data_IF_405560057661
#
_entry.id   IF_405560057661
#
_cell.length_a   1.000
_cell.length_b   1.000
_cell.length_c   1.000
_cell.angle_alpha   90.00
_cell.angle_beta   90.00
_cell.angle_gamma   90.00
#
_symmetry.space_group_name_H-M   'P 1'
#
loop_
_entity.id
_entity.type
_entity.pdbx_description
1 polymer ?
#
# COMPACT_ATOMS: atom_id res chain seq x y z
N UNK A 1 68.66 -42.01 12.67
CA UNK A 1 67.71 -41.92 13.44
C UNK A 1 67.05 -40.43 13.06
N UNK A 2 65.90 -40.00 12.89
CA UNK A 2 65.32 -39.01 12.74
C UNK A 2 65.01 -39.08 11.50
N UNK A 3 64.18 -39.22 10.51
CA UNK A 3 62.87 -38.37 10.16
C UNK A 3 63.39 -36.90 9.53
N UNK A 4 63.04 -36.83 8.36
CA UNK A 4 62.35 -35.43 7.80
C UNK A 4 61.41 -35.53 7.27
N UNK A 5 60.11 -35.22 7.80
CA UNK A 5 58.62 -35.14 6.78
C UNK A 5 58.80 -34.46 5.94
N UNK A 6 57.98 -34.96 4.84
CA UNK A 6 57.99 -34.04 3.69
C UNK A 6 56.71 -33.10 3.92
N UNK A 7 56.73 -32.02 4.12
CA UNK A 7 55.65 -31.14 4.35
C UNK A 7 55.02 -30.42 2.75
N UNK A 8 53.84 -31.66 2.34
CA UNK A 8 52.75 -31.25 1.58
C UNK A 8 51.85 -30.15 2.20
N UNK A 9 52.16 -29.33 2.04
CA UNK A 9 51.08 -28.02 2.22
C UNK A 9 50.00 -27.60 0.75
N UNK A 10 48.93 -28.60 1.04
CA UNK A 10 47.67 -28.36 0.52
C UNK A 10 47.46 -27.65 0.92
N UNK A 11 47.14 -26.26 -0.14
CA UNK A 11 46.88 -24.93 -0.56
C UNK A 11 45.26 -25.08 -0.80
N UNK A 12 44.69 -25.66 -0.08
CA UNK A 12 42.91 -26.00 -0.28
C UNK A 12 42.59 -24.59 -0.42
N UNK A 13 42.43 -24.23 -1.70
CA UNK A 13 41.91 -23.02 -2.33
C UNK A 13 40.24 -22.84 -1.91
N UNK A 14 39.93 -22.44 -0.35
CA UNK A 14 38.33 -22.22 -0.29
C UNK A 14 37.67 -21.42 -0.79
N UNK A 15 37.29 -21.68 -2.44
CA UNK A 15 36.49 -20.40 -3.08
C UNK A 15 35.88 -20.22 -2.31
N UNK A 16 35.50 -19.28 -1.49
CA UNK A 16 34.19 -19.20 -1.55
C UNK A 16 33.62 -18.14 -2.09
N UNK A 17 32.34 -19.08 -3.06
CA UNK A 17 31.42 -18.36 -3.58
C UNK A 17 30.67 -17.58 -2.85
N UNK A 18 30.75 -16.43 -2.52
CA UNK A 18 29.94 -15.13 -1.85
C UNK A 18 29.09 -15.36 -3.27
N UNK A 19 27.79 -16.23 -2.80
CA UNK A 19 26.35 -15.55 -3.38
C UNK A 19 26.15 -14.40 -3.21
N UNK A 20 26.18 -13.54 -4.12
CA UNK A 20 25.63 -12.55 -3.99
C UNK A 20 24.38 -12.29 -4.34
N UNK A 21 23.48 -12.45 -3.60
CA UNK A 21 21.84 -12.22 -3.15
C UNK A 21 21.71 -11.84 -4.97
N UNK A 22 21.19 -11.89 -5.67
CA UNK A 22 21.05 -11.39 -7.02
C UNK A 22 19.76 -10.80 -6.78
N UNK A 23 20.24 -9.49 -6.56
CA UNK A 23 19.03 -8.47 -6.76
C UNK A 23 17.95 -8.43 -7.79
N UNK A 24 16.32 -8.98 -8.12
CA UNK A 24 15.98 -9.66 -8.58
C UNK A 24 15.69 -8.99 -10.09
N UNK A 25 16.04 -9.08 -10.48
CA UNK A 25 16.56 -8.37 -11.98
C UNK A 25 15.04 -8.18 -12.70
N UNK A 26 13.98 -8.60 -12.67
CA UNK A 26 13.25 -8.27 -13.39
C UNK A 26 12.30 -7.55 -12.33
N UNK A 27 11.98 -7.62 -11.27
CA UNK A 27 11.50 -6.91 -10.09
C UNK A 27 12.33 -5.31 -10.38
N UNK A 28 10.83 -4.24 -10.72
CA UNK A 28 10.59 -2.90 -10.46
C UNK A 28 9.66 -2.64 -9.36
N UNK A 29 10.70 -2.60 -8.53
CA UNK A 29 9.65 -1.61 -7.08
C UNK A 29 9.28 -0.24 -7.22
N UNK A 30 8.65 0.02 -7.58
CA UNK A 30 7.92 1.64 -7.84
C UNK A 30 7.16 2.00 -6.31
N UNK A 31 7.10 3.48 -6.20
CA UNK A 31 6.66 4.15 -5.67
C UNK A 31 5.52 4.18 -6.18
N UNK A 32 4.05 4.63 -5.26
CA UNK A 32 2.67 4.92 -5.75
C UNK A 32 2.32 5.88 -6.76
N UNK A 33 3.49 7.68 -6.82
CA UNK A 33 3.42 7.88 -7.97
C UNK A 33 4.16 7.51 -9.48
N UNK A 34 5.51 6.69 -9.11
CA UNK A 34 5.98 6.37 -10.41
C UNK A 34 5.28 5.22 -10.98
N UNK A 35 4.64 4.46 -9.82
CA UNK A 35 3.76 3.43 -10.41
C UNK A 35 2.66 3.54 -10.86
N UNK A 36 2.36 4.45 -10.99
CA UNK A 36 0.62 5.08 -11.27
C UNK A 36 1.20 5.58 -13.01
N UNK A 37 2.13 6.40 -13.26
CA UNK A 37 2.59 7.02 -14.22
C UNK A 37 3.19 5.84 -14.98
N UNK A 38 3.78 5.08 -14.62
CA UNK A 38 4.49 3.93 -15.75
C UNK A 38 2.97 2.91 -15.98
N UNK A 39 2.24 2.84 -15.20
CA UNK A 39 1.16 1.83 -15.54
C UNK A 39 0.07 2.63 -16.62
N UNK A 40 -0.17 3.89 -16.72
CA UNK A 40 -0.86 5.12 -17.70
C UNK A 40 -0.12 4.84 -19.35
N UNK A 41 1.21 4.76 -18.39
CA UNK A 41 2.06 4.45 -20.32
C UNK A 41 1.93 3.06 -21.09
N UNK A 42 1.81 2.12 -19.84
CA UNK A 42 2.08 0.51 -20.00
C UNK A 42 1.06 0.06 -21.15
N UNK A 43 1.08 -0.35 -22.32
CA UNK A 43 0.45 -0.89 -23.18
C UNK A 43 0.12 -2.74 -22.33
N UNK A 44 -1.08 -3.06 -23.07
CA UNK A 44 -1.50 -4.52 -22.20
C UNK A 44 -1.03 -4.94 -20.92
N UNK A 45 -1.23 -3.98 -20.04
CA UNK A 45 -0.94 -4.21 -18.24
C UNK A 45 -1.64 -5.16 -17.51
N UNK A 46 -1.12 -6.08 -17.04
CA UNK A 46 -1.62 -6.95 -16.33
C UNK A 46 -2.02 -6.91 -15.01
N UNK A 47 -2.91 -5.85 -13.96
CA UNK A 47 -2.38 -5.18 -12.90
C UNK A 47 -3.77 -6.06 -11.73
N UNK A 48 -2.48 -6.40 -10.76
CA UNK A 48 -3.09 -7.75 -9.82
C UNK A 48 -3.19 -7.34 -8.53
N UNK A 49 -4.06 -7.41 -7.90
CA UNK A 49 -4.48 -7.09 -6.62
C UNK A 49 -4.55 -8.56 -5.75
N UNK A 50 -3.38 -8.61 -4.89
CA UNK A 50 -3.36 -10.24 -4.12
C UNK A 50 -3.37 -10.13 -2.74
N UNK A 51 -4.63 -8.93 -2.57
CA UNK A 51 -5.41 -9.14 -1.16
C UNK A 51 -6.38 -10.36 -1.69
N UNK A 52 -7.20 -10.90 -0.06
CA UNK A 52 -7.92 -11.42 0.14
C UNK A 52 -9.11 -10.66 -0.68
N UNK A 53 -10.33 -11.52 -1.25
CA UNK A 53 -11.43 -11.06 -1.99
C UNK A 53 -12.92 -9.69 -1.38
N UNK A 54 -13.02 -10.09 0.04
CA UNK A 54 -13.33 -9.09 1.00
C UNK A 54 -12.57 -7.94 0.76
N UNK A 55 -11.26 -7.80 0.85
CA UNK A 55 -10.03 -6.73 0.97
C UNK A 55 -11.07 -6.25 -0.75
N UNK A 56 -10.22 -7.00 -1.71
CA UNK A 56 -10.87 -6.53 -3.20
C UNK A 56 -11.93 -5.85 -3.52
N UNK A 57 -12.75 -6.46 -2.75
CA UNK A 57 -14.27 -6.18 -2.88
C UNK A 57 -14.80 -4.48 -2.47
N UNK A 58 -13.71 -4.05 -1.41
CA UNK A 58 -13.77 -3.04 -0.49
C UNK A 58 -13.22 -1.76 -1.37
N UNK A 59 -12.83 -2.02 -2.89
CA UNK A 59 -11.98 -0.93 -3.18
C UNK A 59 -10.51 -1.64 -3.46
N UNK A 60 -10.41 -1.08 -4.99
CA UNK A 60 -9.19 -1.71 -5.44
C UNK A 60 -8.75 -0.77 -7.24
N UNK A 61 -7.27 -0.68 -7.25
CA UNK A 61 -6.96 -0.03 -8.87
C UNK A 61 -8.19 -0.69 -9.62
N UNK A 62 -8.58 0.24 -10.80
CA UNK A 62 -9.50 0.07 -11.58
C UNK A 62 -8.80 -1.25 -12.79
N UNK A 63 -9.63 -1.79 -13.54
CA UNK A 63 -9.34 -3.26 -14.34
C UNK A 63 -8.54 -4.23 -13.68
N UNK A 64 -8.50 -3.91 -12.00
CA UNK A 64 -6.94 -4.97 -11.65
C UNK A 64 -7.73 -6.47 -11.53
N UNK A 65 -7.51 -7.07 -11.72
CA UNK A 65 -7.42 -9.08 -10.96
C UNK A 65 -7.35 -8.78 -9.75
N UNK A 66 -8.26 -10.18 -8.90
CA UNK A 66 -8.04 -10.69 -7.73
C UNK A 66 -7.34 -11.41 -8.08
N UNK A 67 -6.21 -11.96 -7.28
CA UNK A 67 -5.46 -12.90 -7.09
C UNK A 67 -4.65 -13.59 -5.94
N UNK A 68 -5.84 -13.85 -4.68
CA UNK A 68 -5.65 -13.81 -3.56
C UNK A 68 -4.03 -14.57 -3.08
N UNK A 69 -2.98 -13.92 -2.50
CA UNK A 69 -1.48 -14.76 -1.91
C UNK A 69 -2.39 -15.40 -0.96
N UNK A 70 -2.86 -15.27 0.22
CA UNK A 70 -3.42 -16.20 1.03
C UNK A 70 -4.11 -17.41 0.79
N UNK A 71 -4.82 -17.24 -0.88
CA UNK A 71 -5.90 -18.61 -0.98
C UNK A 71 -4.95 -19.77 -1.62
N UNK A 72 -5.34 -20.69 -1.40
CA UNK A 72 -5.28 -22.09 -2.24
C UNK A 72 -5.06 -21.98 -3.65
N UNK A 73 -5.42 -21.38 -4.51
CA UNK A 73 -5.63 -21.07 -5.94
C UNK A 73 -4.88 -20.26 -6.29
N UNK A 74 -3.33 -19.29 -5.73
CA UNK A 74 -3.00 -18.37 -6.13
C UNK A 74 -2.17 -18.85 -7.42
N UNK A 75 -1.21 -20.01 -6.65
CA UNK A 75 -0.34 -20.81 -7.76
C UNK A 75 -0.65 -20.86 -9.39
N UNK A 76 -2.19 -21.72 -9.31
CA UNK A 76 -2.66 -22.18 -10.51
C UNK A 76 -3.71 -21.20 -11.31
N UNK A 77 -3.81 -19.82 -10.77
CA UNK A 77 -4.43 -18.94 -11.42
C UNK A 77 -3.00 -17.78 -11.70
N UNK A 78 -2.02 -17.60 -11.31
CA UNK A 78 -0.94 -16.65 -12.04
C UNK A 78 -0.48 -17.70 -12.96
N UNK A 79 -0.06 -18.48 -13.25
CA UNK A 79 -0.05 -19.48 -14.33
C UNK A 79 -0.08 -19.26 -15.59
N UNK A 80 -2.00 -18.79 -15.18
CA UNK A 80 -2.72 -18.75 -16.66
C UNK A 80 -2.17 -16.81 -17.31
N UNK A 81 -1.34 -16.21 -15.93
CA UNK A 81 -1.25 -14.87 -17.09
C UNK A 81 -0.05 -15.28 -17.60
N UNK A 82 -0.10 -14.31 -19.05
CA UNK A 82 1.11 -14.31 -19.87
C UNK A 82 2.51 -13.56 -19.25
N UNK A 83 3.42 -13.74 -19.33
CA UNK A 83 4.42 -13.74 -18.51
C UNK A 83 5.21 -12.97 -19.49
N UNK A 84 4.78 -12.68 -21.01
CA UNK A 84 5.71 -11.61 -21.45
C UNK A 84 5.20 -10.32 -20.94
N UNK A 85 3.66 -9.91 -20.99
CA UNK A 85 3.53 -8.86 -20.52
C UNK A 85 3.70 -8.44 -19.52
N UNK A 86 3.51 -7.10 -19.39
CA UNK A 86 3.46 -5.95 -18.11
C UNK A 86 3.01 -7.02 -16.75
N UNK A 87 3.46 -7.10 -15.54
CA UNK A 87 2.30 -6.98 -14.93
C UNK A 87 2.74 -6.06 -13.30
N UNK A 88 1.74 -5.24 -12.94
CA UNK A 88 1.38 -4.82 -12.06
C UNK A 88 0.88 -4.87 -11.03
N UNK A 89 1.39 -5.45 -10.01
CA UNK A 89 1.30 -6.52 -8.73
C UNK A 89 1.21 -5.35 -7.18
N UNK A 90 0.19 -5.27 -6.63
CA UNK A 90 0.28 -4.66 -5.50
C UNK A 90 -0.60 -5.59 -3.93
N UNK A 91 -0.78 -5.03 -2.91
CA UNK A 91 -1.56 -5.26 -2.13
C UNK A 91 -1.62 -4.32 -0.90
N UNK A 92 -1.98 -4.20 0.24
CA UNK A 92 -2.40 -3.25 0.78
C UNK A 92 -1.07 -2.52 1.54
N UNK A 93 -0.22 -3.38 1.98
CA UNK A 93 1.28 -2.42 2.23
C UNK A 93 2.78 -3.21 1.90
N UNK A 94 2.13 -3.21 0.38
CA UNK A 94 3.83 -3.88 -0.50
C UNK A 94 3.94 -5.55 0.58
N UNK A 95 3.51 -6.06 1.60
CA UNK A 95 4.14 -7.27 1.98
C UNK A 95 3.93 -8.39 1.22
N UNK A 96 2.70 -8.56 1.17
CA UNK A 96 1.91 -10.24 -0.12
C UNK A 96 2.64 -9.97 -1.50
N UNK A 97 2.64 -8.39 -1.78
CA UNK A 97 2.90 -8.49 -2.88
C UNK A 97 4.49 -8.13 -3.20
N UNK A 98 5.34 -7.94 -2.53
CA UNK A 98 6.73 -8.03 -2.71
C UNK A 98 7.00 -10.09 -2.39
N UNK A 99 6.04 -10.58 -1.86
CA UNK A 99 6.31 -12.27 -1.99
C UNK A 99 5.73 -12.72 -3.14
N UNK A 100 4.73 -12.28 -3.73
CA UNK A 100 4.65 -12.85 -5.02
C UNK A 100 5.06 -12.28 -6.14
N UNK A 101 5.46 -11.05 -6.01
CA UNK A 101 6.42 -10.70 -7.12
C UNK A 101 7.62 -11.57 -7.22
N UNK A 102 8.34 -11.83 -6.34
CA UNK A 102 9.57 -13.09 -6.19
C UNK A 102 8.77 -14.48 -6.59
N UNK A 103 7.82 -14.58 -6.31
CA UNK A 103 7.15 -15.66 -7.15
C UNK A 103 7.04 -15.56 -8.73
N UNK A 104 6.64 -15.05 -9.14
CA UNK A 104 6.02 -14.56 -10.40
C UNK A 104 7.81 -13.95 -10.97
N UNK A 105 8.80 -13.79 -10.66
CA UNK A 105 10.18 -13.84 -11.03
C UNK A 105 10.34 -15.19 -11.66
N UNK A 106 10.29 -16.05 -10.47
CA UNK A 106 11.04 -17.46 -10.50
C UNK A 106 9.92 -18.21 -11.32
N UNK A 107 8.83 -17.84 -11.45
CA UNK A 107 7.50 -18.62 -12.35
C UNK A 107 8.35 -18.06 -13.88
N UNK A 108 9.26 -16.94 -14.18
CA UNK A 108 9.32 -16.72 -15.55
C UNK A 108 8.99 -15.13 -16.09
N UNK A 109 8.07 -14.78 -15.06
CA UNK A 109 7.22 -13.22 -15.80
C UNK A 109 8.74 -12.30 -15.71
N UNK A 110 8.37 -11.51 -16.89
CA UNK A 110 9.94 -10.75 -17.75
C UNK A 110 9.67 -9.22 -17.19
N UNK A 111 8.57 -8.92 -16.61
CA UNK A 111 8.12 -7.73 -16.23
C UNK A 111 7.56 -7.35 -15.22
N UNK A 112 8.14 -7.46 -14.42
CA UNK A 112 6.95 -7.35 -12.89
C UNK A 112 7.56 -6.20 -12.65
N UNK A 113 6.08 -4.77 -12.06
CA UNK A 113 6.06 -3.62 -11.15
C UNK A 113 5.18 -3.81 -10.06
N UNK A 114 6.32 -3.88 -8.55
CA UNK A 114 5.61 -4.12 -7.40
C UNK A 114 5.21 -2.94 -6.67
N UNK A 115 4.47 -2.31 -6.66
CA UNK A 115 3.80 -0.78 -5.74
C UNK A 115 4.20 -1.25 -4.09
N UNK A 116 5.64 -0.58 -3.85
CA UNK A 116 5.85 -0.31 -2.65
C UNK A 116 4.74 0.80 -1.88
N UNK A 117 4.59 0.03 -0.53
CA UNK A 117 3.85 1.06 0.16
C UNK A 117 2.40 0.48 -0.08
N UNK A 118 1.95 -0.26 -0.88
CA UNK A 118 0.69 -0.82 -1.53
C UNK A 118 -0.30 0.39 -1.54
N UNK A 119 -1.69 0.08 -1.29
CA UNK A 119 -2.92 1.37 -1.31
C UNK A 119 -2.78 1.67 -0.16
N UNK A 120 -2.42 2.03 0.63
CA UNK A 120 -2.05 2.88 2.07
C UNK A 120 -1.29 3.90 1.31
N UNK A 121 -0.22 3.92 1.28
CA UNK A 121 0.53 5.27 0.24
C UNK A 121 0.07 5.17 -0.96
N UNK A 122 -0.13 4.70 -1.87
CA UNK A 122 -1.43 5.06 -3.00
C UNK A 122 -2.22 6.07 -2.13
N UNK A 123 -2.81 6.32 -1.71
CA UNK A 123 -4.08 6.70 -0.50
C UNK A 123 -3.43 8.18 0.15
N UNK A 124 -2.53 7.53 0.71
CA UNK A 124 -1.85 8.80 1.36
C UNK A 124 -0.96 10.05 0.40
N UNK A 125 -1.07 9.47 -1.62
CA UNK A 125 -0.44 10.40 -1.76
C UNK A 125 -1.45 10.74 -3.18
N UNK A 126 -3.23 10.52 -2.66
CA UNK A 126 -3.90 11.17 -3.00
C UNK A 126 -4.50 10.44 -4.61
N UNK A 127 -3.74 9.42 -4.75
CA UNK A 127 -4.19 9.19 -6.37
C UNK A 127 -4.95 8.03 -6.99
N UNK A 128 -5.90 7.39 -5.80
CA UNK A 128 -7.49 7.31 -5.87
C UNK A 128 -8.18 8.09 -6.28
N UNK A 129 -9.35 7.35 -7.22
CA UNK A 129 -10.45 7.92 -7.18
C UNK A 129 -11.23 8.65 -6.26
N UNK A 130 -12.00 9.40 -5.94
CA UNK A 130 -12.03 9.73 -4.75
C UNK A 130 -13.24 8.69 -3.76
N UNK A 131 -12.61 7.94 -3.13
CA UNK A 131 -13.36 6.87 -2.19
C UNK A 131 -14.51 7.09 -1.26
N UNK A 132 -14.85 6.81 -0.97
CA UNK A 132 -15.74 6.96 0.52
C UNK A 132 -14.82 5.42 1.85
N UNK A 133 -13.98 4.97 1.06
CA UNK A 133 -13.45 4.28 1.73
C UNK A 133 -12.43 3.75 1.46
N UNK A 134 -11.56 3.82 2.96
CA UNK A 134 -10.24 2.89 3.47
C UNK A 134 -10.89 1.44 4.14
N UNK A 135 -10.93 0.52 3.69
CA UNK A 135 -11.18 -0.32 4.80
C UNK A 135 -9.96 -0.96 5.43
N UNK A 136 -10.14 -1.57 7.10
CA UNK A 136 -9.41 -1.54 7.80
C UNK A 136 -7.81 -1.09 7.33
N UNK A 137 -7.71 -0.94 8.96
CA UNK A 137 -5.65 -0.18 8.97
C UNK A 137 -5.78 -0.71 10.14
N UNK A 138 -4.86 -1.76 10.45
CA UNK A 138 -3.84 -2.17 11.32
C UNK A 138 -2.83 -0.46 12.30
N UNK A 139 -2.86 -0.25 13.15
CA UNK A 139 -2.02 0.79 14.00
C UNK A 139 -0.58 1.13 12.96
N UNK A 140 -0.27 -0.37 12.73
CA UNK A 140 1.20 -0.17 12.03
C UNK A 140 0.95 0.78 10.04
N UNK A 141 -0.07 0.47 10.15
CA UNK A 141 -0.74 0.73 8.56
C UNK A 141 -1.19 2.18 8.71
N UNK A 142 -1.45 2.58 10.12
CA UNK A 142 -2.29 3.92 9.94
C UNK A 142 -1.02 5.26 10.09
N UNK A 143 0.14 4.52 10.48
CA UNK A 143 1.78 5.27 10.81
C UNK A 143 2.11 5.29 9.12
N UNK A 144 2.44 4.39 8.69
CA UNK A 144 2.32 4.74 6.52
C UNK A 144 1.16 5.82 6.11
N UNK A 145 0.18 5.38 6.71
CA UNK A 145 -1.17 6.74 5.93
C UNK A 145 -0.58 7.96 6.29
N UNK A 146 0.36 8.38 7.89
CA UNK A 146 1.13 10.04 7.83
C UNK A 146 2.63 9.85 7.16
N UNK A 147 3.01 8.82 6.13
CA UNK A 147 4.62 9.22 5.53
C UNK A 147 4.22 9.30 4.50
N UNK A 148 4.23 10.80 4.20
CA UNK A 148 4.37 11.60 2.99
C UNK A 148 4.76 12.79 3.28
N UNK A 149 4.85 13.33 2.50
CA UNK A 149 5.33 15.06 2.26
C UNK A 149 3.68 16.75 2.32
N UNK A 150 2.83 15.68 2.23
CA UNK A 150 1.49 16.18 2.45
C UNK A 150 0.66 16.69 3.84
N UNK A 151 -0.01 17.34 3.84
CA UNK A 151 -1.36 17.53 5.16
C UNK A 151 -1.78 16.20 5.18
N UNK A 152 -2.16 15.67 6.17
CA UNK A 152 -2.77 13.88 5.94
C UNK A 152 -4.04 14.60 6.98
N UNK A 153 -5.64 14.49 6.42
CA UNK A 153 -6.62 14.55 6.80
C UNK A 153 -7.23 13.59 7.02
N UNK A 154 -7.73 12.78 8.53
CA UNK A 154 -8.10 11.50 8.85
C UNK A 154 -9.72 11.67 9.17
N UNK A 155 -10.41 11.31 7.83
CA UNK A 155 -11.50 11.38 8.63
C UNK A 155 -12.54 10.21 9.43
N UNK A 156 -12.55 9.90 10.49
CA UNK A 156 -13.27 8.88 11.52
C UNK A 156 -14.55 8.72 10.89
N UNK A 157 -15.45 7.70 10.37
CA UNK A 157 -16.71 7.50 10.18
C UNK A 157 -17.38 6.42 10.08
N UNK A 158 -18.77 6.22 10.26
CA UNK A 158 -19.11 5.00 10.66
C UNK A 158 -20.46 4.82 9.48
N UNK A 159 -21.34 4.16 8.64
CA UNK A 159 -22.26 3.50 7.62
C UNK A 159 -23.48 4.27 8.56
N UNK A 160 -24.17 4.00 9.82
CA UNK A 160 -25.20 4.65 10.95
C UNK A 160 -24.70 6.41 11.07
N UNK A 161 -23.44 6.59 11.26
CA UNK A 161 -23.45 8.51 11.12
C UNK A 161 -24.11 9.19 10.24
N UNK A 162 -25.32 9.56 10.91
CA UNK A 162 -26.01 10.74 9.76
C UNK A 162 -24.62 11.82 9.84
N UNK A 163 -24.18 12.82 11.05
CA UNK A 163 -23.12 14.04 10.29
C UNK A 163 -22.32 13.46 9.33
N UNK A 164 -21.72 12.31 9.64
CA UNK A 164 -20.55 11.87 8.61
C UNK A 164 -21.22 11.95 7.14
N UNK A 165 -22.38 11.44 6.51
CA UNK A 165 -23.18 11.20 5.70
C UNK A 165 -23.36 12.83 5.11
N UNK A 166 -23.52 13.56 5.69
CA UNK A 166 -23.46 14.99 5.28
C UNK A 166 -22.37 15.66 5.28
N UNK A 167 -21.31 14.95 5.77
CA UNK A 167 -19.85 15.42 5.06
C UNK A 167 -19.18 14.79 3.98
N UNK A 168 -19.29 13.76 4.14
CA UNK A 168 -18.95 13.01 2.46
C UNK A 168 -19.25 13.73 1.19
N UNK A 169 -19.98 14.46 1.27
CA UNK A 169 -20.06 14.92 -0.41
C UNK A 169 -18.72 16.36 -0.66
N UNK A 170 -18.67 16.92 0.20
CA UNK A 170 -17.30 17.55 0.10
C UNK A 170 -16.26 17.38 0.78
N UNK A 171 -15.91 16.58 1.66
CA UNK A 171 -14.87 15.59 1.86
C UNK A 171 -14.44 15.05 0.06
N UNK A 172 -15.23 14.34 -0.38
CA UNK A 172 -15.05 13.32 -1.95
C UNK A 172 -14.43 14.37 -2.61
N UNK A 173 -14.93 15.91 -2.93
CA UNK A 173 -14.83 17.41 -3.66
C UNK A 173 -13.34 17.53 -3.48
N UNK A 174 -13.17 17.77 -2.09
CA UNK A 174 -11.82 18.35 -1.43
C UNK A 174 -10.47 17.27 -1.63
N UNK A 175 -10.87 16.33 -1.78
CA UNK A 175 -10.07 14.68 -2.03
C UNK A 175 -9.11 15.04 -3.70
N UNK A 176 -10.22 15.66 -4.76
CA UNK A 176 -9.94 15.79 -5.59
C UNK A 176 -9.23 17.86 -6.00
N UNK A 177 -10.11 18.71 -4.98
CA UNK A 177 -9.46 19.63 -5.12
C UNK A 177 -8.25 19.89 -4.87
N UNK A 178 -7.57 19.07 -3.59
CA UNK A 178 -6.66 19.53 -2.56
C UNK A 178 -5.24 18.12 -2.80
N UNK A 179 -5.92 17.03 -3.80
CA UNK A 179 -4.68 16.26 -4.12
C UNK A 179 -3.52 16.30 -3.83
N UNK A 180 -2.77 17.80 -4.44
CA UNK A 180 -1.82 17.59 -4.47
C UNK A 180 -0.80 18.10 -2.98
N UNK A 181 -1.79 18.43 -2.02
CA UNK A 181 -1.17 19.29 -0.81
C UNK A 181 -1.72 18.71 0.08
N UNK A 182 -3.15 18.20 0.13
CA UNK A 182 -3.57 17.38 1.62
C UNK A 182 -4.20 15.94 0.82
N UNK A 183 -3.97 14.64 1.84
CA UNK A 183 -4.18 13.78 1.61
C UNK A 183 -5.27 13.29 2.41
N UNK A 184 -6.69 12.87 1.95
CA UNK A 184 -7.96 13.09 3.13
C UNK A 184 -8.14 11.75 2.67
N UNK A 185 -8.02 11.03 4.17
CA UNK A 185 -8.38 9.55 4.27
C UNK A 185 -9.43 9.04 5.01
N UNK A 186 -10.27 8.52 4.67
CA UNK A 186 -11.88 8.26 5.16
C UNK A 186 -11.73 6.97 5.64
N UNK A 187 -11.60 6.43 7.16
CA UNK A 187 -11.78 5.73 7.99
C UNK A 187 -13.09 4.71 8.54
N UNK A 188 -13.65 3.88 8.41
CA UNK A 188 -14.68 3.25 8.97
C UNK A 188 -14.64 2.73 10.32
N UNK A 189 -14.65 3.31 11.25
CA UNK A 189 -14.98 3.03 12.60
C UNK A 189 -15.21 1.33 12.95
N UNK A 190 -16.22 0.75 12.61
CA UNK A 190 -16.73 -0.32 12.67
C UNK A 190 -15.84 -1.62 12.13
N UNK A 191 -15.03 -0.60 11.09
CA UNK A 191 -14.13 -2.11 10.16
C UNK A 191 -12.32 -1.71 11.09
N UNK A 192 -12.10 -0.81 11.75
CA UNK A 192 -11.11 -0.50 12.82
C UNK A 192 -11.42 -0.64 13.94
N UNK A 193 -11.75 -1.21 15.08
CA UNK A 193 -12.00 -1.16 16.33
C UNK A 193 -10.83 -0.88 17.42
N UNK A 194 -9.77 -1.73 16.82
CA UNK A 194 -8.38 -2.12 17.41
C UNK A 194 -7.72 -0.60 17.24
N UNK A 195 -7.75 0.58 16.08
CA UNK A 195 -7.49 1.23 15.76
C UNK A 195 -8.09 2.24 16.70
N UNK A 196 -9.82 2.63 16.54
CA UNK A 196 -10.10 3.31 17.19
C UNK A 196 -10.19 3.32 18.78
N UNK A 197 -9.94 2.42 19.21
CA UNK A 197 -9.41 2.02 21.03
C UNK A 197 -8.45 2.42 21.24
N UNK A 198 -7.06 2.45 20.34
CA UNK A 198 -5.94 3.15 20.40
C UNK A 198 -5.73 4.03 20.25
N UNK A 199 -6.58 5.00 19.29
CA UNK A 199 -6.57 6.61 18.76
C UNK A 199 -7.44 6.92 19.79
N UNK A 200 -8.01 6.78 20.83
CA UNK A 200 -8.95 6.99 21.68
C UNK A 200 -10.58 7.99 21.02
N UNK A 201 -10.88 7.26 20.11
CA UNK A 201 -11.98 8.12 18.96
C UNK A 201 -13.09 7.78 19.96
N UNK A 202 -13.75 8.24 20.61
CA UNK A 202 -14.70 8.37 21.36
C UNK A 202 -16.35 8.32 20.89
N UNK A 203 -16.24 9.31 19.89
CA UNK A 203 -17.57 9.67 19.02
C UNK A 203 -17.10 9.81 17.02
N UNK A 204 -18.48 10.08 16.62
CA UNK A 204 -18.24 10.08 15.09
C UNK A 204 -19.01 11.26 14.42
N UNK A 205 -18.51 12.28 13.76
CA UNK A 205 -17.29 11.69 13.15
C UNK A 205 -16.31 12.19 13.78
N UNK A 206 -15.02 11.98 13.62
CA UNK A 206 -14.00 12.38 14.69
C UNK A 206 -12.61 12.45 13.49
N UNK A 207 -12.73 14.47 13.17
CA UNK A 207 -11.36 14.34 12.09
C UNK A 207 -10.04 14.58 12.84
N UNK A 208 -8.88 14.37 11.91
CA UNK A 208 -7.48 14.49 12.51
C UNK A 208 -6.75 14.82 11.33
N UNK A 209 -6.08 16.08 11.51
CA UNK A 209 -5.12 16.45 11.08
C UNK A 209 -3.59 16.17 11.29
N UNK A 210 -2.55 15.77 10.48
CA UNK A 210 -1.30 15.20 10.63
C UNK A 210 -0.46 15.94 9.86
N UNK A 211 0.80 16.64 10.28
CA UNK A 211 1.62 17.06 9.13
C UNK A 211 2.71 16.20 9.98
N UNK A 212 3.52 16.03 9.12
CA UNK A 212 5.10 15.39 9.39
C UNK A 212 4.91 14.28 10.32
N UNK A 213 4.04 13.68 10.78
CA UNK A 213 3.03 12.65 11.24
C UNK A 213 3.05 13.06 13.09
N UNK A 214 2.82 14.34 13.16
CA UNK A 214 2.25 15.04 14.23
C UNK A 214 1.14 15.44 14.18
N UNK A 215 0.35 15.12 15.24
CA UNK A 215 -1.22 15.65 15.06
C UNK A 215 -1.32 16.84 15.41
N UNK A 216 -1.86 18.03 14.33
CA UNK A 216 -2.09 19.04 14.06
C UNK A 216 -3.07 19.96 15.42
N UNK A 217 -3.77 18.74 14.39
CA UNK A 217 -5.44 19.72 15.23
C UNK A 217 -6.64 18.36 14.83
N UNK A 218 -7.45 18.63 15.63
CA UNK A 218 -8.76 17.26 16.35
C UNK A 218 -9.73 18.04 16.24
N UNK A 219 -10.94 17.47 15.78
CA UNK A 219 -12.37 17.87 15.76
C UNK A 219 -13.15 16.61 15.99
N UNK A 220 -14.33 16.53 16.66
CA UNK A 220 -15.25 16.00 16.83
C UNK A 220 -16.39 16.16 16.74
N UNK A 221 -17.10 15.41 16.03
CA UNK A 221 -18.76 15.83 15.45
C UNK A 221 -18.92 16.89 13.94
N UNK A 222 -19.94 17.26 13.85
CA UNK A 222 -19.71 17.67 12.86
C UNK A 222 -19.19 19.23 11.98
N UNK A 223 -18.24 19.56 10.72
CA UNK A 223 -17.76 20.75 10.90
C UNK A 223 -18.55 20.82 9.29
N UNK A 224 -18.60 22.36 9.06
CA UNK A 224 -18.51 23.02 7.85
C UNK A 224 -17.59 22.78 6.66
N UNK A 225 -18.18 23.06 5.25
CA UNK A 225 -16.55 22.57 4.59
C UNK A 225 -16.12 24.07 4.46
N UNK A 226 -16.45 25.05 4.69
CA UNK A 226 -15.87 26.10 4.83
C UNK A 226 -14.58 26.05 5.96
N UNK A 227 -15.12 25.68 7.45
CA UNK A 227 -14.53 26.17 8.43
C UNK A 227 -13.47 24.33 8.19
N UNK A 228 -13.53 23.47 7.56
CA UNK A 228 -12.85 22.42 7.80
C UNK A 228 -11.79 23.23 6.44
N UNK A 229 -11.90 23.78 5.50
CA UNK A 229 -11.15 24.30 4.43
C UNK A 229 -10.04 24.96 5.38
N UNK A 230 -10.42 26.50 6.23
CA UNK A 230 -9.60 26.97 6.97
C UNK A 230 -8.32 26.34 7.86
N UNK A 231 -8.94 25.23 7.97
CA UNK A 231 -7.77 23.90 8.92
C UNK A 231 -6.64 23.60 8.06
N UNK A 232 -6.95 23.64 6.86
CA UNK A 232 -6.27 22.76 5.65
C UNK A 232 -5.19 23.63 5.08
N UNK A 233 -5.53 25.42 5.10
CA UNK A 233 -4.56 25.89 4.50
C UNK A 233 -2.91 26.59 4.60
#
# INVERSE_FOLDING_TARGET
>A
MKLLSKFCILFLSLSIVSCNGQNAKNIKNLEPKAFSETLKTTTNAQIIDVRTPQEFASGHLENAQNIDWLGDNFDATIQKLDKTKPVFIYCKTSNRSSQAAEKLEKLGFENIYNMQGGLLKWDAEGLSKPTDRIIGVCPQEFAELLNTDKKVLIDFYAEWCAPCKKMTPYLLKMQKEMADKVAIIRLNADENPTLIKEMKILELPTLIIYENKVEKWKNSGYISEEDLKKQLQ
#
